data_IF_410197094455
#
_entry.id   IF_410197094455
#
_cell.length_a   1.000
_cell.length_b   1.000
_cell.length_c   1.000
_cell.angle_alpha   90.00
_cell.angle_beta   90.00
_cell.angle_gamma   90.00
#
_symmetry.space_group_name_H-M   'P 1'
#
loop_
_entity.id
_entity.type
_entity.pdbx_description
1 polymer ?
#
# COMPACT_ATOMS: atom_id res chain seq x y z
N UNK A 1 14.51 -5.35 -9.49
CA UNK A 1 13.83 -4.12 -9.07
C UNK A 1 14.22 -4.30 -7.25
N UNK A 2 13.81 -3.61 -5.88
CA UNK A 2 13.24 -4.02 -4.72
C UNK A 2 12.74 -4.87 -4.35
N UNK A 3 11.51 -5.28 -5.21
CA UNK A 3 10.67 -6.38 -5.23
C UNK A 3 11.28 -7.82 -5.55
N UNK A 4 12.14 -7.73 -6.08
CA UNK A 4 13.02 -8.97 -6.39
C UNK A 4 13.90 -9.47 -5.04
N UNK A 5 13.77 -9.14 -4.27
CA UNK A 5 14.53 -8.98 -2.78
C UNK A 5 13.80 -9.94 -1.90
N UNK A 6 12.80 -9.75 -2.51
CA UNK A 6 11.86 -10.75 -1.04
C UNK A 6 12.01 -12.02 -1.43
N UNK A 7 12.46 -12.69 -2.74
CA UNK A 7 12.15 -14.20 -1.79
C UNK A 7 11.55 -14.98 -2.64
N UNK A 8 11.11 -16.25 -2.61
CA UNK A 8 9.58 -17.16 -2.38
C UNK A 8 8.61 -16.83 -2.17
N UNK A 9 9.19 -16.31 -0.75
CA UNK A 9 8.82 -16.14 0.23
C UNK A 9 7.63 -14.27 0.57
N UNK A 10 7.82 -13.79 -0.87
CA UNK A 10 6.88 -12.68 -1.22
C UNK A 10 5.64 -13.03 -1.24
N UNK A 11 4.85 -14.43 -1.03
CA UNK A 11 3.37 -14.57 -0.73
C UNK A 11 3.36 -13.94 0.79
N UNK A 12 2.00 -13.14 0.92
CA UNK A 12 1.63 -12.21 1.36
C UNK A 12 1.77 -10.80 1.58
N UNK A 13 2.55 -10.33 0.88
CA UNK A 13 2.86 -9.07 0.70
C UNK A 13 1.90 -8.46 -0.07
N UNK A 14 1.28 -7.30 0.15
CA UNK A 14 0.32 -6.36 -0.61
C UNK A 14 0.89 -4.93 -0.57
N UNK A 15 0.91 -4.35 -1.82
CA UNK A 15 1.46 -3.27 -2.33
C UNK A 15 0.42 -1.97 -2.59
N UNK A 16 0.48 -0.68 -2.21
CA UNK A 16 -0.49 0.17 -2.24
C UNK A 16 0.31 1.33 -3.18
N UNK A 17 0.33 1.45 -4.54
CA UNK A 17 0.98 2.36 -5.47
C UNK A 17 -0.12 3.21 -5.96
N UNK A 18 0.49 4.72 -6.07
CA UNK A 18 0.42 5.45 -7.53
C UNK A 18 0.77 5.00 -8.99
N UNK A 19 2.32 4.61 -8.69
CA UNK A 19 2.95 3.95 -9.47
C UNK A 19 2.80 2.55 -10.52
N UNK A 20 2.31 2.43 -11.20
CA UNK A 20 2.25 1.32 -12.18
C UNK A 20 3.55 0.20 -11.50
N UNK A 21 3.21 -0.94 -10.98
CA UNK A 21 4.31 -1.96 -10.53
C UNK A 21 4.21 -2.79 -11.06
N UNK A 22 5.21 -3.40 -11.99
CA UNK A 22 5.42 -4.58 -13.18
C UNK A 22 6.11 -5.65 -11.70
N UNK A 23 5.04 -6.82 -11.83
CA UNK A 23 5.58 -8.04 -10.61
C UNK A 23 5.76 -9.12 -11.34
N UNK A 24 6.82 -9.74 -11.45
CA UNK A 24 7.41 -11.27 -12.10
C UNK A 24 6.52 -12.32 -11.05
N UNK A 25 6.21 -12.15 -10.07
CA UNK A 25 5.63 -12.53 -8.88
C UNK A 25 3.76 -12.82 -8.47
N UNK A 26 3.21 -13.41 -8.92
CA UNK A 26 1.50 -13.86 -9.16
C UNK A 26 1.12 -13.88 -7.78
N UNK A 27 1.89 -14.04 -6.43
CA UNK A 27 1.46 -14.02 -5.54
C UNK A 27 0.98 -12.80 -4.61
N UNK A 28 1.82 -11.20 -5.44
CA UNK A 28 1.79 -10.19 -4.95
C UNK A 28 0.33 -9.48 -5.23
N UNK A 29 -0.08 -8.65 -4.16
CA UNK A 29 -1.40 -8.21 -4.11
C UNK A 29 -1.36 -6.58 -4.21
N UNK A 30 -1.20 -6.26 -5.10
CA UNK A 30 -1.23 -4.90 -5.95
C UNK A 30 -2.75 -3.74 -6.04
N UNK A 31 -3.07 -3.25 -5.44
CA UNK A 31 -4.08 -1.91 -5.73
C UNK A 31 -3.19 -0.54 -5.84
N UNK A 32 -4.11 0.29 -7.45
CA UNK A 32 -3.66 1.48 -7.41
C UNK A 32 -4.05 2.30 -6.17
N UNK A 33 -3.25 3.28 -5.92
CA UNK A 33 -3.34 4.28 -4.71
C UNK A 33 -4.24 5.51 -5.87
N UNK A 34 -5.04 5.76 -5.42
CA UNK A 34 -5.72 7.51 -6.28
C UNK A 34 -4.32 8.15 -6.59
N UNK A 35 -4.46 9.09 -7.76
CA UNK A 35 -3.43 10.26 -7.86
C UNK A 35 -3.74 11.58 -6.95
N UNK A 36 -5.82 11.70 -6.49
CA UNK A 36 -5.99 12.46 -5.43
C UNK A 36 -5.84 12.07 -4.00
N UNK A 37 -5.90 13.10 -3.18
CA UNK A 37 -5.16 12.86 -1.97
C UNK A 37 -6.71 12.73 -0.96
N UNK A 38 -7.88 13.27 -1.48
CA UNK A 38 -9.22 13.32 -0.67
C UNK A 38 -9.71 12.28 -1.34
N UNK A 39 -9.87 11.65 -2.83
CA UNK A 39 -10.18 10.05 -2.76
C UNK A 39 -8.92 9.04 -1.99
N UNK A 40 -7.98 9.14 -1.88
CA UNK A 40 -7.11 8.41 -1.17
C UNK A 40 -6.90 8.00 0.20
N UNK A 41 -7.82 9.15 0.68
CA UNK A 41 -8.33 9.53 2.56
C UNK A 41 -10.04 8.45 2.68
N UNK A 42 -10.05 8.94 1.50
CA UNK A 42 -11.60 8.42 1.49
C UNK A 42 -11.53 6.47 1.65
N UNK A 43 -10.98 6.42 0.70
CA UNK A 43 -10.66 4.54 0.64
C UNK A 43 -9.22 4.12 1.53
N UNK A 44 -8.49 4.39 1.78
CA UNK A 44 -7.61 3.89 2.68
C UNK A 44 -7.52 3.02 3.48
N UNK A 45 -9.07 2.86 4.15
CA UNK A 45 -9.34 1.98 5.30
C UNK A 45 -9.71 0.72 4.41
N UNK A 46 -10.41 1.06 3.93
CA UNK A 46 -11.08 -0.42 2.55
C UNK A 46 -10.02 -1.17 2.40
N UNK A 47 -9.17 -0.62 1.72
CA UNK A 47 -7.86 -1.26 1.17
C UNK A 47 -6.88 -1.90 1.37
N UNK A 48 -6.68 -0.61 3.35
CA UNK A 48 -5.94 -2.10 4.46
C UNK A 48 -6.92 -3.11 4.83
N UNK A 49 -8.14 -2.86 5.06
CA UNK A 49 -8.85 -4.42 5.44
C UNK A 49 -9.17 -5.26 4.30
N UNK A 50 -8.87 -4.71 2.86
CA UNK A 50 -8.89 -5.84 1.95
C UNK A 50 -7.42 -6.62 1.85
N UNK A 51 -6.72 -6.13 2.25
CA UNK A 51 -5.23 -6.33 2.12
C UNK A 51 -5.10 -7.43 3.66
N UNK A 52 -5.81 -6.85 4.73
CA UNK A 52 -6.24 -7.81 5.86
C UNK A 52 -7.29 -8.94 5.80
N UNK A 53 -7.81 -8.92 5.04
CA UNK A 53 -8.66 -10.18 4.53
C UNK A 53 -8.17 -11.12 3.63
N UNK A 54 -6.98 -10.70 2.83
CA UNK A 54 -6.38 -11.55 1.97
C UNK A 54 -4.86 -11.96 2.70
N UNK A 55 -5.44 -11.62 3.88
CA UNK A 55 -3.83 -12.37 4.17
C UNK A 55 -2.51 -11.81 4.13
N UNK A 56 -2.56 -10.78 3.66
CA UNK A 56 -1.09 -9.75 3.99
C UNK A 56 -0.80 -9.99 5.13
N UNK A 57 0.91 -10.26 5.06
CA UNK A 57 1.53 -9.71 6.40
C UNK A 57 2.34 -8.27 6.19
N UNK A 58 2.68 -8.29 5.03
CA UNK A 58 3.28 -7.04 5.13
C UNK A 58 2.76 -6.26 3.83
N UNK A 59 2.63 -4.69 4.01
CA UNK A 59 1.76 -3.78 3.30
C UNK A 59 2.72 -2.93 2.93
N UNK A 60 3.21 -2.52 1.61
CA UNK A 60 4.01 -1.76 0.95
C UNK A 60 3.01 -0.92 0.28
N UNK A 61 3.40 0.83 0.95
CA UNK A 61 2.62 1.83 0.42
C UNK A 61 3.72 2.42 -0.11
N UNK A 62 3.66 3.32 -1.16
CA UNK A 62 4.48 4.26 -2.07
C UNK A 62 4.14 5.58 -1.25
N UNK A 63 4.96 6.23 -0.66
CA UNK A 63 5.23 7.25 -0.48
C UNK A 63 3.65 8.33 -0.67
N UNK A 64 3.55 9.21 -0.54
CA UNK A 64 2.43 10.06 -0.65
C UNK A 64 3.08 11.37 -0.98
N UNK A 65 3.21 12.07 -1.68
CA UNK A 65 3.58 13.56 -2.26
C UNK A 65 4.12 14.05 -1.57
N UNK A 66 5.00 15.29 -0.83
CA UNK A 66 5.26 15.97 0.32
C UNK A 66 4.13 17.15 0.18
N UNK A 67 2.97 17.78 -0.44
CA UNK A 67 1.99 18.79 -0.11
C UNK A 67 1.76 18.74 0.71
N UNK A 68 0.77 19.56 1.21
CA UNK A 68 0.20 19.49 2.31
C UNK A 68 -1.42 18.92 2.01
N UNK A 69 -1.63 18.75 0.81
CA UNK A 69 -3.11 17.85 0.74
C UNK A 69 -3.20 15.93 1.37
N UNK A 70 -1.67 15.68 1.30
CA UNK A 70 -1.31 14.65 1.37
C UNK A 70 -1.05 14.76 2.98
N UNK A 71 -1.06 15.60 3.87
CA UNK A 71 -1.18 15.33 5.40
C UNK A 71 -1.77 14.63 6.12
N UNK A 72 -2.85 14.72 5.70
CA UNK A 72 -4.31 13.55 6.39
C UNK A 72 -4.37 12.41 5.93
N UNK A 73 -3.40 12.06 4.79
CA UNK A 73 -3.75 10.63 4.10
C UNK A 73 -2.43 10.14 4.99
N UNK A 74 -0.87 10.66 5.15
CA UNK A 74 0.54 10.46 5.66
C UNK A 74 -0.19 10.16 7.33
N UNK A 75 -0.47 11.18 7.96
CA UNK A 75 -1.28 10.82 9.48
C UNK A 75 -1.75 9.58 9.77
N UNK A 76 -2.91 9.36 8.86
CA UNK A 76 -3.68 7.72 8.27
C UNK A 76 -2.31 6.67 8.62
N UNK A 77 -1.86 6.73 7.56
CA UNK A 77 -0.59 5.54 7.02
C UNK A 77 -0.19 5.73 8.25
N UNK A 78 0.96 6.59 8.91
CA UNK A 78 1.61 6.52 10.10
C UNK A 78 0.33 5.63 11.42
N UNK A 79 -1.10 6.19 11.63
CA UNK A 79 -1.12 5.44 12.87
C UNK A 79 -1.37 3.82 12.32
N UNK A 80 -2.13 3.60 11.36
CA UNK A 80 -2.44 2.52 11.00
C UNK A 80 -1.24 1.31 10.86
N UNK A 81 0.42 2.02 10.66
CA UNK A 81 1.03 1.41 10.62
C UNK A 81 1.71 1.30 11.76
N UNK A 82 1.23 2.01 13.24
CA UNK A 82 1.76 1.68 14.89
C UNK A 82 0.56 0.97 15.58
N UNK A 83 -0.22 0.14 14.84
CA UNK A 83 -1.13 -0.37 15.20
C UNK A 83 -1.12 -1.98 14.38
N UNK A 84 -0.25 -2.08 14.03
CA UNK A 84 -0.46 -3.00 12.63
C UNK A 84 0.98 -4.22 13.23
#
# INVERSE_FOLDING_TARGET
TALDILGPDAAHIAVYARTPLRSASARLIVRRMPDDAAATAQQLFAVLREFDAAGARLIWVEAPPADAAWDGVRDRLTRAAASA
#
